data_IF_222013918953
#
_entry.id   IF_222013918953
#
_cell.length_a   1.000
_cell.length_b   1.000
_cell.length_c   1.000
_cell.angle_alpha   90.00
_cell.angle_beta   90.00
_cell.angle_gamma   90.00
#
_symmetry.space_group_name_H-M   'P 1'
#
loop_
_entity.id
_entity.type
_entity.pdbx_description
1 polymer ?
#
# COMPACT_ATOMS: atom_id res chain seq x y z
N UNK A 1 16.01 -13.00 1.53
CA UNK A 1 15.78 -11.95 0.40
C UNK A 1 16.69 -11.00 0.64
N UNK A 2 16.64 -10.70 -0.69
CA UNK A 2 17.49 -9.34 -1.12
C UNK A 2 16.92 -8.02 -1.27
N UNK A 3 17.59 -7.03 -0.57
CA UNK A 3 17.02 -5.80 0.06
C UNK A 3 16.40 -5.51 -1.54
N UNK A 4 15.10 -3.87 -1.05
CA UNK A 4 15.18 -3.65 -2.01
C UNK A 4 16.07 -2.34 -2.68
N UNK A 5 15.73 -1.96 -3.51
CA UNK A 5 16.55 -1.04 -4.23
C UNK A 5 16.29 0.35 -3.00
N UNK A 6 17.55 1.16 -2.52
CA UNK A 6 17.29 2.28 -1.82
C UNK A 6 16.49 3.46 -2.46
N UNK A 7 16.33 4.05 -3.45
CA UNK A 7 15.27 4.16 -4.62
C UNK A 7 13.88 4.27 -4.16
N UNK A 8 13.09 2.91 -3.67
CA UNK A 8 11.77 2.61 -3.32
C UNK A 8 11.91 3.03 -2.13
N UNK A 9 13.09 3.30 -1.07
CA UNK A 9 12.69 3.71 0.23
C UNK A 9 12.63 5.24 0.14
N UNK A 10 13.58 5.87 -0.77
CA UNK A 10 13.55 6.99 -1.13
C UNK A 10 12.03 7.92 -1.78
N UNK A 11 11.93 7.04 -2.29
CA UNK A 11 10.60 7.48 -3.38
C UNK A 11 8.99 7.29 -1.82
N UNK A 12 8.90 6.21 -1.35
CA UNK A 12 8.00 6.16 -0.51
C UNK A 12 8.09 7.43 0.49
N UNK A 13 9.78 7.57 0.81
CA UNK A 13 9.60 8.62 2.14
C UNK A 13 8.63 9.68 1.26
N UNK A 14 8.93 10.41 0.69
CA UNK A 14 8.81 11.85 -0.47
C UNK A 14 7.33 11.69 -0.90
N UNK A 15 6.76 10.63 -1.64
CA UNK A 15 5.34 10.58 -1.51
C UNK A 15 4.68 10.10 -0.63
N UNK A 16 4.58 9.56 0.67
CA UNK A 16 3.78 9.49 1.39
C UNK A 16 3.25 11.10 2.24
N UNK A 17 3.99 12.05 1.68
CA UNK A 17 3.16 13.30 2.09
C UNK A 17 2.77 13.99 1.41
N UNK A 18 2.88 13.46 -0.25
CA UNK A 18 2.07 13.99 -1.61
C UNK A 18 1.06 13.35 -1.61
N UNK A 19 1.31 12.11 -1.20
CA UNK A 19 -0.67 10.87 -1.68
C UNK A 19 -1.44 11.84 -1.12
N UNK A 20 -2.16 11.57 -1.90
CA UNK A 20 -3.70 12.08 -1.36
C UNK A 20 -4.98 10.81 -1.52
N UNK A 21 -4.34 9.79 -2.39
CA UNK A 21 -5.64 8.41 -2.48
C UNK A 21 -4.06 7.35 -2.97
N UNK A 22 -4.32 6.21 -1.80
CA UNK A 22 -4.14 4.73 -1.89
C UNK A 22 -4.69 3.98 -3.41
N UNK A 23 -4.29 3.12 -4.27
CA UNK A 23 -5.09 2.40 -4.96
C UNK A 23 -4.02 0.92 -4.70
N UNK A 24 -4.40 -0.10 -4.56
CA UNK A 24 -4.04 -1.52 -4.16
C UNK A 24 -4.77 -2.27 -5.51
N UNK A 25 -3.93 -2.64 -6.29
CA UNK A 25 -4.45 -3.87 -7.05
C UNK A 25 -3.99 -5.18 -7.57
N UNK A 26 -4.37 -5.95 -7.61
CA UNK A 26 -3.73 -7.27 -7.77
C UNK A 26 -2.84 -8.00 -7.27
N UNK A 27 -2.84 -7.41 -5.56
CA UNK A 27 -1.43 -8.11 -5.15
C UNK A 27 -2.32 -8.34 -3.68
N UNK A 28 -1.76 -9.26 -3.04
CA UNK A 28 -2.27 -9.67 -1.30
C UNK A 28 -1.37 -9.29 -0.27
N UNK A 29 -0.29 -8.21 -1.06
CA UNK A 29 0.20 -7.52 0.06
C UNK A 29 0.80 -8.62 1.56
N UNK A 30 1.08 -9.79 0.94
CA UNK A 30 1.82 -10.77 1.71
C UNK A 30 3.41 -10.00 2.52
N UNK A 31 4.19 -10.09 1.04
CA UNK A 31 5.27 -9.53 1.62
C UNK A 31 5.96 -7.98 2.02
N UNK A 32 7.04 -7.89 2.66
CA UNK A 32 7.50 -6.68 3.57
C UNK A 32 8.31 -6.62 1.99
N UNK A 33 8.98 -5.03 2.08
CA UNK A 33 8.34 -4.31 2.84
C UNK A 33 6.95 -3.17 1.56
N UNK A 34 6.93 -3.61 0.88
CA UNK A 34 5.58 -3.33 0.01
C UNK A 34 4.39 -3.43 1.12
N UNK A 35 4.12 -4.41 1.48
CA UNK A 35 3.24 -4.33 2.39
C UNK A 35 2.68 -3.45 3.32
N UNK A 36 3.69 -2.22 3.73
CA UNK A 36 3.64 -1.95 5.03
C UNK A 36 3.82 -0.24 4.59
N UNK A 37 3.31 0.09 2.71
CA UNK A 37 3.39 1.35 2.07
C UNK A 37 1.64 1.71 2.88
N UNK A 38 0.46 0.83 3.42
CA UNK A 38 -0.41 1.22 3.33
C UNK A 38 -0.22 1.64 4.85
N UNK A 39 0.35 1.43 5.58
CA UNK A 39 0.33 1.62 7.30
C UNK A 39 1.47 3.57 7.55
N UNK A 40 2.26 3.43 6.34
CA UNK A 40 2.87 4.64 6.49
C UNK A 40 2.34 5.95 5.94
N UNK A 41 1.34 5.46 5.32
CA UNK A 41 0.22 6.61 5.25
C UNK A 41 -0.66 7.37 6.47
N UNK A 42 -1.10 8.73 6.19
CA UNK A 42 -1.75 8.92 6.93
C UNK A 42 -3.35 8.26 7.17
N UNK A 43 -4.33 8.09 8.39
CA UNK A 43 -5.38 7.48 8.07
C UNK A 43 -6.70 8.29 7.98
N UNK A 44 -6.04 9.55 7.29
CA UNK A 44 -7.12 10.36 6.33
C UNK A 44 -7.12 10.19 4.68
N UNK A 45 -6.09 9.28 4.34
CA UNK A 45 -5.74 9.41 3.23
C UNK A 45 -7.26 7.94 2.41
N UNK A 46 -7.59 8.21 1.55
CA UNK A 46 -8.90 7.36 1.13
C UNK A 46 -7.91 6.04 0.24
N UNK A 47 -8.40 4.55 0.86
CA UNK A 47 -7.44 3.44 0.66
C UNK A 47 -8.32 2.41 -0.38
N UNK A 48 -8.19 2.23 -1.92
CA UNK A 48 -8.99 0.83 -2.04
C UNK A 48 -8.25 0.22 -2.83
N UNK A 49 -8.83 -1.15 -2.71
CA UNK A 49 -8.47 -2.47 -3.24
C UNK A 49 -9.64 -2.90 -4.73
N UNK A 50 -8.47 -3.24 -5.52
CA UNK A 50 -9.28 -3.76 -6.47
C UNK A 50 -8.46 -5.25 -6.86
N UNK A 51 -8.86 -6.27 -6.39
CA UNK A 51 -8.43 -7.56 -6.01
C UNK A 51 -9.39 -8.75 -6.10
N UNK A 52 -9.14 -9.86 -6.81
CA UNK A 52 -10.09 -11.28 -6.50
C UNK A 52 -10.08 -11.86 -5.71
N UNK A 53 -9.65 -11.28 -4.64
CA UNK A 53 -9.70 -11.61 -2.97
C UNK A 53 -9.48 -10.67 -2.18
N UNK A 54 -10.26 -10.77 -0.95
CA UNK A 54 -10.23 -9.89 0.13
C UNK A 54 -8.91 -9.73 0.77
N UNK A 55 -8.47 -9.13 1.58
CA UNK A 55 -7.43 -8.99 2.61
C UNK A 55 -7.69 -8.97 3.83
N UNK A 56 -7.32 -10.16 4.56
CA UNK A 56 -8.43 -10.07 5.93
C UNK A 56 -7.39 -9.65 7.18
N UNK A 57 -6.07 -8.87 6.45
CA UNK A 57 -5.29 -8.14 7.65
C UNK A 57 -5.49 -6.59 7.17
N UNK A 58 -5.86 -6.51 6.28
CA UNK A 58 -5.89 -5.00 5.94
C UNK A 58 -7.38 -4.43 5.66
N UNK A 59 -7.22 -3.14 6.19
CA UNK A 59 -8.72 -2.27 6.19
C UNK A 59 -9.04 -1.27 4.72
N UNK A 60 -9.22 -1.54 3.72
CA UNK A 60 -9.84 -0.72 3.27
C UNK A 60 -11.14 0.20 3.21
N UNK A 61 -11.37 1.17 2.55
CA UNK A 61 -12.23 2.41 2.86
C UNK A 61 -13.38 1.51 1.37
N UNK A 62 -12.55 1.08 0.31
CA UNK A 62 -13.81 0.81 -0.77
C UNK A 62 -12.81 -0.69 -1.35
N UNK A 63 -13.65 -1.81 -1.37
CA UNK A 63 -13.17 -2.99 -1.73
C UNK A 63 -14.12 -3.55 -3.29
N UNK A 64 -13.46 -3.15 -4.59
CA UNK A 64 -13.59 -3.57 -6.09
C UNK A 64 -13.26 -5.41 -6.08
N UNK A 65 -14.35 -6.59 -6.00
CA UNK A 65 -13.60 -7.62 -6.16
C UNK A 65 -13.75 -8.19 -7.84
#
# INVERSE_FOLDING_TARGET
>A
GEPLPEDFHKTISVDKDKCDLLIVMGSSLKVKPVSLVSELLPAHIPQILINRERLPHKSFDIELL
#
